data_IF_640698064897
#
_entry.id   IF_640698064897
#
_cell.length_a   1.000
_cell.length_b   1.000
_cell.length_c   1.000
_cell.angle_alpha   90.00
_cell.angle_beta   90.00
_cell.angle_gamma   90.00
#
_symmetry.space_group_name_H-M   'P 1'
#
loop_
_entity.id
_entity.type
_entity.pdbx_description
1 polymer ?
#
# COMPACT_ATOMS: atom_id res chain seq x y z
N UNK A 1 -18.91 -16.58 40.05
CA UNK A 1 -19.00 -16.51 38.66
C UNK A 1 -18.09 -15.93 37.46
N UNK A 2 -17.41 -16.96 36.77
CA UNK A 2 -16.50 -16.23 36.00
C UNK A 2 -17.22 -15.69 34.49
N UNK A 3 -17.25 -14.57 34.52
CA UNK A 3 -17.56 -13.57 33.23
C UNK A 3 -16.31 -14.13 32.28
N UNK A 4 -17.09 -14.92 31.04
CA UNK A 4 -16.59 -15.23 30.20
C UNK A 4 -16.37 -13.77 29.29
N UNK A 5 -15.19 -12.96 29.27
CA UNK A 5 -15.34 -11.73 28.08
C UNK A 5 -14.06 -12.30 26.67
N UNK A 6 -14.94 -12.81 26.14
CA UNK A 6 -14.80 -12.92 24.32
C UNK A 6 -15.47 -11.83 24.12
N UNK A 7 -14.85 -11.21 23.43
CA UNK A 7 -15.32 -9.96 22.48
C UNK A 7 -15.28 -10.18 21.18
N UNK A 8 -15.88 -9.93 20.36
CA UNK A 8 -15.56 -9.86 18.29
C UNK A 8 -16.27 -8.25 17.79
N UNK A 9 -15.83 -7.76 17.48
CA UNK A 9 -16.01 -6.70 17.23
C UNK A 9 -15.48 -6.21 15.19
N UNK A 10 -16.44 -5.81 14.82
CA UNK A 10 -15.51 -5.27 13.31
C UNK A 10 -16.15 -4.02 13.02
N UNK A 11 -15.39 -2.99 12.34
CA UNK A 11 -15.77 -1.47 11.95
C UNK A 11 -15.30 -1.56 10.69
N UNK A 12 -15.78 -1.03 9.55
CA UNK A 12 -15.41 -0.44 8.53
C UNK A 12 -15.56 0.71 8.31
N UNK A 13 -14.46 1.38 7.76
CA UNK A 13 -14.63 3.27 7.48
C UNK A 13 -14.29 2.99 5.80
N UNK A 14 -14.60 3.87 4.55
CA UNK A 14 -14.32 3.95 3.16
C UNK A 14 -14.32 5.45 2.54
N UNK A 15 -13.59 6.19 2.25
CA UNK A 15 -13.62 7.04 1.25
C UNK A 15 -13.32 6.63 0.06
N UNK A 16 -13.10 7.86 -1.01
CA UNK A 16 -13.15 7.74 -2.68
C UNK A 16 -11.85 6.50 -2.76
N UNK A 17 -11.01 6.82 -2.27
CA UNK A 17 -9.51 6.22 -2.26
C UNK A 17 -9.46 4.87 -1.39
N UNK A 18 -9.22 4.62 -0.25
CA UNK A 18 -9.45 3.70 0.09
C UNK A 18 -10.28 2.93 1.17
N UNK A 19 -10.76 1.69 1.25
CA UNK A 19 -11.71 0.56 2.42
C UNK A 19 -11.14 0.27 3.65
N UNK A 20 -11.05 1.11 4.73
CA UNK A 20 -10.42 0.34 5.40
C UNK A 20 -11.39 -0.44 6.72
N UNK A 21 -11.18 -1.91 7.01
CA UNK A 21 -11.91 -2.76 7.73
C UNK A 21 -11.25 -3.68 8.53
N UNK A 22 -11.36 -3.41 9.94
CA UNK A 22 -10.98 -3.75 11.30
C UNK A 22 -11.64 -4.76 11.91
N UNK A 23 -10.84 -5.78 12.38
CA UNK A 23 -11.68 -7.04 12.88
C UNK A 23 -11.02 -7.34 14.25
N UNK A 24 -11.65 -7.27 15.42
CA UNK A 24 -11.17 -6.96 16.64
C UNK A 24 -11.45 -8.56 17.38
N UNK A 25 -10.77 -9.22 17.72
CA UNK A 25 -11.01 -10.73 18.71
C UNK A 25 -10.32 -10.32 20.15
N UNK A 26 -11.10 -9.89 20.81
CA UNK A 26 -10.49 -10.40 22.55
C UNK A 26 -10.66 -11.62 23.49
N UNK A 27 -9.75 -12.02 24.24
CA UNK A 27 -9.87 -12.90 25.35
C UNK A 27 -9.36 -12.60 26.51
N UNK A 28 -9.99 -13.16 27.29
CA UNK A 28 -9.47 -12.30 28.64
C UNK A 28 -7.86 -13.29 28.98
N UNK A 29 -7.24 -12.36 29.30
CA UNK A 29 -5.72 -12.41 29.20
C UNK A 29 -5.24 -11.91 30.83
N UNK A 30 -4.05 -11.96 31.17
CA UNK A 30 -3.64 -11.72 32.37
C UNK A 30 -2.74 -10.40 32.05
N UNK A 31 -2.52 -10.29 31.01
CA UNK A 31 -1.92 -8.93 30.53
C UNK A 31 -1.91 -8.86 29.19
N UNK A 32 -1.67 -7.24 29.21
CA UNK A 32 -2.49 -6.32 27.79
C UNK A 32 -1.17 -6.93 26.92
N UNK A 33 -1.72 -7.70 25.91
CA UNK A 33 -1.41 -8.46 24.41
C UNK A 33 -2.09 -7.98 23.15
N UNK A 34 -1.01 -7.44 22.77
CA UNK A 34 -2.11 -6.69 21.67
C UNK A 34 -1.29 -7.26 20.01
N UNK A 35 -1.54 -8.31 19.10
CA UNK A 35 -1.25 -8.67 18.38
C UNK A 35 -2.05 -7.90 16.70
N UNK A 36 -1.66 -6.59 16.08
CA UNK A 36 -2.05 -6.62 15.05
C UNK A 36 -1.26 -7.27 13.61
N UNK A 37 -2.39 -7.44 12.88
CA UNK A 37 -1.74 -8.18 11.69
C UNK A 37 -2.46 -7.00 10.48
N UNK A 38 -1.15 -6.06 9.76
CA UNK A 38 -1.73 -5.26 9.02
C UNK A 38 -0.87 -5.82 7.18
N UNK A 39 -0.97 -5.29 6.51
CA UNK A 39 -0.35 -5.46 5.00
C UNK A 39 1.14 -4.82 5.06
N UNK A 40 2.47 -5.29 4.25
CA UNK A 40 3.26 -4.66 4.68
C UNK A 40 3.50 -3.46 4.38
N UNK A 41 2.72 -2.97 3.03
CA UNK A 41 2.40 -1.46 2.52
C UNK A 41 2.06 -0.68 3.47
N UNK A 42 1.26 -1.02 4.49
CA UNK A 42 0.16 0.08 5.46
C UNK A 42 1.33 -0.22 7.53
N UNK A 43 1.88 -1.08 7.32
CA UNK A 43 3.03 -1.35 8.66
C UNK A 43 3.18 0.58 9.56
N UNK A 44 2.93 1.42 8.88
CA UNK A 44 3.25 3.07 9.15
C UNK A 44 1.92 3.17 10.33
N UNK A 45 0.43 2.43 9.91
CA UNK A 45 -0.50 2.88 10.57
C UNK A 45 -0.49 1.63 11.90
N UNK A 46 0.29 0.64 12.35
CA UNK A 46 0.44 0.15 13.20
C UNK A 46 0.54 0.57 14.46
N UNK A 47 1.41 1.16 14.80
CA UNK A 47 1.32 2.19 15.93
C UNK A 47 0.18 3.41 16.19
N UNK A 48 -0.53 3.75 15.26
CA UNK A 48 -1.42 4.52 15.38
C UNK A 48 -2.76 3.49 16.14
N UNK A 49 -2.99 2.43 15.23
CA UNK A 49 -3.96 1.49 15.79
C UNK A 49 -3.32 0.51 17.43
N UNK A 50 -2.09 0.53 17.62
CA UNK A 50 -1.54 0.12 18.90
C UNK A 50 -2.41 1.26 19.91
N UNK A 51 -2.00 2.37 20.12
CA UNK A 51 -1.89 3.64 20.59
C UNK A 51 -3.97 3.52 20.89
N UNK A 52 -4.44 3.64 19.81
CA UNK A 52 -6.14 3.56 19.96
C UNK A 52 -6.58 2.00 20.82
N UNK A 53 -5.85 0.91 21.16
CA UNK A 53 -6.23 -0.06 21.35
C UNK A 53 -5.84 0.50 22.92
N UNK A 54 -4.51 0.66 23.49
CA UNK A 54 -4.06 0.51 24.47
C UNK A 54 -5.04 1.50 25.52
N UNK A 55 -5.39 2.85 24.71
CA UNK A 55 -6.56 4.09 25.56
C UNK A 55 -7.82 3.32 25.74
N UNK A 56 -8.70 2.34 25.08
CA UNK A 56 -9.52 1.70 25.46
C UNK A 56 -9.85 0.19 26.31
N UNK A 57 -8.14 -0.45 26.30
CA UNK A 57 -8.32 -1.74 27.34
C UNK A 57 -7.16 -1.68 27.67
N UNK A 58 -6.96 -2.01 28.76
CA UNK A 58 -5.63 -2.06 29.98
C UNK A 58 -5.21 -3.87 30.30
N UNK A 59 -6.61 -4.69 30.25
CA UNK A 59 -5.99 -6.48 30.07
C UNK A 59 -6.47 -6.82 29.02
N UNK A 60 -5.94 -7.58 28.90
CA UNK A 60 -6.75 -8.75 27.74
C UNK A 60 -5.73 -8.86 26.53
N UNK A 61 -5.87 -10.17 25.85
CA UNK A 61 -5.47 -10.21 24.56
C UNK A 61 -6.30 -10.14 23.72
N UNK A 62 -5.48 -9.04 22.44
CA UNK A 62 -6.51 -8.59 21.33
C UNK A 62 -5.78 -8.91 19.93
N UNK A 63 -6.73 -9.30 19.52
CA UNK A 63 -5.84 -9.75 17.79
C UNK A 63 -6.91 -8.59 16.85
N UNK A 64 -6.37 -7.60 16.17
CA UNK A 64 -6.62 -6.97 15.53
C UNK A 64 -6.29 -7.45 14.22
N UNK A 65 -7.22 -7.59 13.05
CA UNK A 65 -6.70 -7.69 11.80
C UNK A 65 -7.66 -6.69 10.69
N UNK A 66 -6.24 -5.98 10.04
CA UNK A 66 -6.76 -4.65 9.42
C UNK A 66 -6.32 -5.22 8.04
N UNK A 67 -7.30 -4.83 7.46
CA UNK A 67 -7.46 -4.73 5.96
C UNK A 67 -7.63 -3.85 5.29
N UNK A 68 -7.15 -3.07 4.43
CA UNK A 68 -6.97 -1.59 3.32
C UNK A 68 -6.94 -2.34 2.26
N UNK A 69 -8.04 -1.66 1.24
CA UNK A 69 -8.19 -2.19 0.20
C UNK A 69 -8.46 -0.53 -0.28
N UNK A 70 -7.43 -0.23 -1.81
CA UNK A 70 -7.47 1.04 -2.48
C UNK A 70 -8.68 0.92 -3.57
N UNK A 71 -9.70 1.57 -3.75
CA UNK A 71 -10.70 1.86 -3.94
C UNK A 71 -10.59 2.21 -5.27
N UNK A 72 -9.53 3.61 -5.37
CA UNK A 72 -9.24 4.65 -6.71
C UNK A 72 -8.28 3.71 -7.25
N UNK A 73 -8.53 3.94 -9.02
CA UNK A 73 -6.89 3.41 -9.94
C UNK A 73 -5.98 4.34 -9.87
N UNK A 74 -5.52 3.66 -8.17
CA UNK A 74 -3.61 5.10 -8.35
C UNK A 74 -3.32 5.04 -9.67
N UNK A 75 -3.65 5.88 -10.15
CA UNK A 75 -3.10 6.56 -11.42
C UNK A 75 -1.13 6.12 -11.62
N UNK A 76 -1.06 4.81 -11.91
CA UNK A 76 0.15 4.25 -12.00
C UNK A 76 1.43 5.38 -12.67
N UNK A 77 2.16 6.04 -12.27
CA UNK A 77 3.06 6.87 -12.94
C UNK A 77 3.95 6.46 -13.99
N UNK A 78 3.61 6.24 -14.95
CA UNK A 78 4.93 5.66 -16.10
C UNK A 78 5.73 7.21 -16.42
N UNK A 79 6.93 6.79 -15.93
CA UNK A 79 8.02 7.67 -16.10
C UNK A 79 8.74 7.09 -17.45
N UNK A 80 8.91 8.11 -18.02
CA UNK A 80 9.95 7.46 -19.42
C UNK A 80 11.48 8.62 -18.95
N UNK A 81 12.24 8.15 -19.41
CA UNK A 81 13.85 8.47 -19.47
C UNK A 81 13.67 9.26 -20.72
N UNK A 82 13.35 10.16 -21.05
CA UNK A 82 13.20 10.97 -21.88
C UNK A 82 14.78 11.28 -22.64
N UNK A 83 15.64 11.63 -21.67
CA UNK A 83 17.60 11.83 -22.24
C UNK A 83 17.83 10.73 -23.12
N UNK A 84 17.96 9.42 -22.02
CA UNK A 84 18.56 7.75 -22.64
C UNK A 84 17.62 7.78 -23.63
N UNK A 85 16.02 7.87 -23.92
CA UNK A 85 15.35 7.95 -25.32
C UNK A 85 15.97 8.70 -27.01
N UNK A 86 15.86 9.53 -26.25
CA UNK A 86 16.58 10.66 -27.59
C UNK A 86 18.01 10.14 -27.79
N UNK A 87 19.43 9.98 -27.16
CA UNK A 87 19.97 9.41 -26.75
C UNK A 87 20.23 7.96 -27.82
N UNK A 88 19.34 7.19 -27.77
CA UNK A 88 18.92 5.84 -28.02
C UNK A 88 18.65 5.67 -29.80
N UNK A 89 17.52 6.70 -29.82
CA UNK A 89 17.34 7.13 -31.18
C UNK A 89 17.67 8.06 -31.85
N UNK A 90 18.72 8.56 -31.57
CA UNK A 90 20.12 9.37 -32.32
C UNK A 90 20.90 8.55 -32.66
N UNK A 91 21.33 7.53 -32.21
CA UNK A 91 22.44 6.54 -32.24
C UNK A 91 21.73 5.36 -33.73
N UNK A 92 20.41 4.87 -33.07
CA UNK A 92 20.09 4.06 -34.07
C UNK A 92 19.39 4.68 -35.81
N UNK A 93 19.37 6.16 -35.51
CA UNK A 93 19.88 6.75 -37.08
C UNK A 93 20.59 6.78 -37.89
N UNK A 94 21.97 6.86 -36.41
CA UNK A 94 23.23 6.94 -37.41
C UNK A 94 23.37 5.43 -37.63
N UNK A 95 23.19 4.32 -37.10
CA UNK A 95 23.18 3.43 -37.53
C UNK A 95 22.42 2.47 -38.52
N UNK A 96 21.48 3.17 -38.85
CA UNK A 96 20.15 3.07 -40.13
C UNK A 96 20.86 3.29 -41.40
N UNK A 97 21.89 4.28 -41.36
CA UNK A 97 22.53 5.19 -42.44
C UNK A 97 23.87 4.40 -42.70
N UNK A 98 23.98 2.94 -41.89
CA UNK A 98 25.18 2.31 -42.02
C UNK A 98 25.15 0.55 -42.18
N UNK A 99 23.83 0.10 -41.45
CA UNK A 99 22.99 -0.79 -42.37
C UNK A 99 21.40 -1.07 -42.49
N UNK A 100 21.10 -1.83 -42.94
CA UNK A 100 20.04 -1.98 -43.46
C UNK A 100 19.14 -2.33 -42.03
N UNK A 101 18.98 -1.86 -41.06
CA UNK A 101 17.79 -2.01 -40.19
C UNK A 101 16.70 -1.01 -39.41
N UNK A 102 15.67 -2.01 -39.65
CA UNK A 102 14.51 -1.60 -39.24
C UNK A 102 14.06 -0.25 -38.33
N UNK A 103 12.85 0.44 -38.63
CA UNK A 103 12.35 1.27 -37.66
C UNK A 103 12.18 0.44 -35.70
N UNK A 104 12.44 1.85 -35.25
CA UNK A 104 12.75 1.59 -33.82
C UNK A 104 10.82 1.75 -33.04
N UNK A 105 10.00 0.52 -32.71
CA UNK A 105 8.96 0.53 -32.43
C UNK A 105 8.73 0.77 -30.85
N UNK A 106 7.00 0.82 -30.46
CA UNK A 106 7.05 1.41 -28.99
C UNK A 106 7.50 0.04 -28.16
N UNK A 107 7.51 -1.33 -29.25
CA UNK A 107 7.46 -2.42 -28.20
C UNK A 107 8.97 -2.52 -27.84
N UNK A 108 9.62 -2.09 -29.00
CA UNK A 108 11.64 -2.10 -28.62
C UNK A 108 11.91 -1.29 -27.36
N UNK A 109 11.06 -0.12 -27.10
CA UNK A 109 11.11 0.54 -25.89
C UNK A 109 11.03 0.20 -24.54
N UNK A 110 9.91 -0.66 -24.78
CA UNK A 110 9.99 -1.33 -23.27
C UNK A 110 10.91 -2.44 -23.11
N UNK A 111 11.91 -3.08 -24.17
CA UNK A 111 12.96 -3.80 -23.75
C UNK A 111 14.23 -3.15 -23.28
N UNK A 112 13.84 -1.61 -23.00
CA UNK A 112 15.32 -1.36 -22.70
C UNK A 112 15.12 -0.99 -21.70
N UNK A 113 16.05 -1.92 -20.62
CA UNK A 113 16.25 -1.45 -19.24
C UNK A 113 16.31 -0.26 -18.68
N UNK A 114 15.65 0.52 -17.55
CA UNK A 114 15.47 1.55 -17.13
C UNK A 114 14.80 2.78 -17.93
N UNK A 115 14.50 2.35 -18.91
CA UNK A 115 13.83 3.62 -20.15
C UNK A 115 12.55 4.08 -19.57
N UNK A 116 11.63 2.65 -19.12
CA UNK A 116 10.54 3.05 -18.88
C UNK A 116 10.07 2.58 -16.97
N UNK A 117 9.80 3.22 -15.92
CA UNK A 117 9.62 3.19 -15.17
C UNK A 117 8.31 3.52 -14.56
N UNK A 118 7.55 2.29 -13.96
CA UNK A 118 6.51 2.23 -12.61
C UNK A 118 6.75 2.68 -11.87
N UNK A 119 6.12 3.52 -11.54
CA UNK A 119 6.33 4.07 -9.99
C UNK A 119 4.68 3.71 -9.38
N UNK A 120 4.92 2.75 -8.34
CA UNK A 120 3.74 2.92 -7.81
C UNK A 120 3.58 4.62 -7.02
N UNK A 121 1.98 5.00 -6.93
CA UNK A 121 1.93 6.16 -6.45
C UNK A 121 2.64 6.13 -4.84
N UNK A 122 3.01 7.21 -4.27
CA UNK A 122 3.08 7.26 -2.98
C UNK A 122 1.53 7.54 -2.38
N UNK A 123 2.16 6.34 -1.51
CA UNK A 123 0.83 6.61 -0.08
C UNK A 123 0.66 7.81 0.83
N UNK A 124 -0.55 8.62 0.45
CA UNK A 124 -1.03 9.79 1.65
C UNK A 124 -1.10 9.58 2.88
N UNK A 125 -0.04 9.02 3.45
CA UNK A 125 -0.89 8.83 5.17
C UNK A 125 -1.67 9.35 5.74
N UNK A 126 -1.44 11.03 5.39
CA UNK A 126 -2.26 11.62 6.34
C UNK A 126 -3.94 11.32 6.23
N UNK A 127 -4.57 11.53 5.32
CA UNK A 127 -6.47 11.02 5.01
C UNK A 127 -6.22 9.63 5.38
N UNK A 128 -5.09 8.62 5.22
CA UNK A 128 -5.67 6.81 5.47
C UNK A 128 -5.65 6.99 6.71
N UNK A 129 -4.60 7.76 7.73
CA UNK A 129 -4.63 7.58 8.84
C UNK A 129 -5.67 8.35 9.42
N UNK A 130 -6.51 9.05 9.06
CA UNK A 130 -7.47 9.54 9.64
C UNK A 130 -8.83 8.69 9.62
N UNK A 131 -8.69 7.95 7.96
CA UNK A 131 -9.60 7.34 7.97
C UNK A 131 -9.38 5.95 9.03
N UNK A 132 -8.57 5.31 9.03
CA UNK A 132 -8.23 3.90 9.87
C UNK A 132 -8.25 4.31 11.23
N UNK A 133 -8.15 6.17 12.05
CA UNK A 133 -8.70 5.79 13.16
C UNK A 133 -10.30 6.25 13.13
N UNK A 134 -11.38 6.37 11.98
CA UNK A 134 -12.41 6.22 12.45
C UNK A 134 -12.96 5.36 12.10
N UNK A 135 -12.07 4.07 11.47
CA UNK A 135 -12.64 2.61 11.39
C UNK A 135 -12.21 1.84 12.45
N UNK A 136 -11.58 2.17 13.92
CA UNK A 136 -10.82 1.78 14.87
C UNK A 136 -11.45 1.91 15.83
#
# INVERSE_FOLDING_TARGET
MVYSMTGFGHAEAADENWSVKVEAKAVNHRFLDIHIRLSRNYQQLEETFRQLVTTGIQRGRIELSVNIKELSEQNRIVKIDRGLLAGLYRQWQELQGELPLPDLTFDHIFQIPDLVKIEEPEIDWEPLTKLAVQAG
#
